data_IF_640368815426
#
_entry.id   IF_640368815426
#
_cell.length_a   1.000
_cell.length_b   1.000
_cell.length_c   1.000
_cell.angle_alpha   90.00
_cell.angle_beta   90.00
_cell.angle_gamma   90.00
#
_symmetry.space_group_name_H-M   'P 1'
#
loop_
_entity.id
_entity.type
_entity.pdbx_description
1 polymer ?
#
# COMPACT_ATOMS: atom_id res chain seq x y z
N UNK A 1 14.77 22.93 46.83
CA UNK A 1 15.33 21.75 46.68
C UNK A 1 14.25 21.01 46.06
N UNK A 2 12.40 21.49 46.76
CA UNK A 2 11.44 20.54 46.18
C UNK A 2 10.86 20.90 44.53
N UNK A 3 11.01 22.54 44.15
CA UNK A 3 10.48 23.21 42.64
C UNK A 3 11.76 22.40 41.58
N UNK A 4 12.85 21.97 42.17
CA UNK A 4 13.60 21.42 41.03
C UNK A 4 13.78 19.99 40.70
N UNK A 5 13.26 18.94 41.56
CA UNK A 5 12.99 18.01 41.54
C UNK A 5 11.67 17.47 39.94
N UNK A 6 10.54 18.59 40.75
CA UNK A 6 9.09 18.42 39.55
C UNK A 6 9.40 18.63 38.05
N UNK A 7 10.84 19.46 38.08
CA UNK A 7 10.70 20.06 36.11
C UNK A 7 11.22 18.73 35.43
N UNK A 8 11.99 17.85 36.09
CA UNK A 8 12.12 16.84 35.68
C UNK A 8 11.18 15.49 34.74
N UNK A 9 10.40 15.25 35.72
CA UNK A 9 8.91 14.58 35.58
C UNK A 9 7.44 15.12 34.50
N UNK A 10 7.96 16.28 34.25
CA UNK A 10 7.16 17.34 33.99
C UNK A 10 7.97 17.52 32.24
N UNK A 11 8.80 17.65 32.04
CA UNK A 11 9.67 17.07 30.68
C UNK A 11 9.93 16.10 30.46
N UNK A 12 9.56 15.09 31.03
CA UNK A 12 9.49 13.58 30.63
C UNK A 12 7.84 13.94 30.03
N UNK A 13 6.99 14.25 30.87
CA UNK A 13 5.83 13.73 30.09
C UNK A 13 5.67 14.27 28.76
N UNK A 14 6.15 15.82 28.40
CA UNK A 14 6.32 16.30 27.60
C UNK A 14 6.99 15.63 26.38
N UNK A 15 8.22 15.01 26.46
CA UNK A 15 9.00 14.33 25.37
C UNK A 15 7.95 13.12 25.10
N UNK A 16 7.50 12.58 26.42
CA UNK A 16 6.25 11.49 25.91
C UNK A 16 4.89 11.76 25.11
N UNK A 17 4.73 12.33 25.47
CA UNK A 17 3.27 13.45 24.72
C UNK A 17 3.81 13.55 23.19
N UNK A 18 4.53 14.36 22.64
CA UNK A 18 5.42 14.40 21.72
C UNK A 18 6.08 13.42 20.79
N UNK A 19 6.52 12.50 21.44
CA UNK A 19 6.50 10.79 20.95
C UNK A 19 5.08 10.12 20.44
N UNK A 20 4.72 10.32 21.83
CA UNK A 20 2.84 9.51 20.95
C UNK A 20 2.43 10.27 20.13
N UNK A 21 2.24 11.51 19.97
CA UNK A 21 2.18 12.50 18.78
C UNK A 21 2.49 11.92 17.27
N UNK A 22 4.02 11.87 17.70
CA UNK A 22 4.50 11.63 16.16
C UNK A 22 4.36 9.94 15.76
N UNK A 23 4.54 9.38 16.63
CA UNK A 23 3.97 7.98 16.68
C UNK A 23 2.52 7.72 16.27
N UNK A 24 1.86 8.26 16.73
CA UNK A 24 -0.15 8.13 15.95
C UNK A 24 -0.17 8.23 14.42
N UNK A 25 0.58 9.85 14.18
CA UNK A 25 0.79 10.34 12.81
C UNK A 25 1.72 9.27 11.69
N UNK A 26 2.50 9.12 12.37
CA UNK A 26 3.64 7.73 11.71
C UNK A 26 2.32 6.63 11.20
N UNK A 27 2.33 6.11 12.43
CA UNK A 27 1.39 4.84 12.13
C UNK A 27 -0.04 4.96 11.52
N UNK A 28 -0.84 6.22 11.61
CA UNK A 28 -1.78 6.30 10.40
C UNK A 28 -1.44 6.46 9.06
N UNK A 29 -0.04 7.09 8.90
CA UNK A 29 0.20 7.00 7.88
C UNK A 29 0.83 5.76 7.00
N UNK A 30 1.46 4.92 7.67
CA UNK A 30 1.71 3.69 7.28
C UNK A 30 0.57 2.55 6.90
N UNK A 31 -0.40 2.62 8.29
CA UNK A 31 -2.02 2.06 7.73
C UNK A 31 -2.63 2.46 6.21
N UNK A 32 -2.81 3.70 6.16
CA UNK A 32 -3.00 3.97 4.63
C UNK A 32 -2.72 3.61 3.66
N UNK A 33 -1.00 3.46 3.92
CA UNK A 33 0.02 2.70 2.45
C UNK A 33 -0.51 1.36 2.75
N UNK A 34 -0.63 0.54 3.58
CA UNK A 34 -0.77 -1.08 3.48
C UNK A 34 -2.10 -1.18 2.55
N UNK A 35 -3.20 -0.41 3.57
CA UNK A 35 -4.38 0.01 2.55
C UNK A 35 -4.69 -0.25 1.17
N UNK A 36 -3.78 0.66 0.69
CA UNK A 36 -3.20 1.18 -0.66
C UNK A 36 -2.85 -0.15 -1.48
N UNK A 37 -2.25 -0.44 -1.13
CA UNK A 37 -1.37 -2.03 -1.52
C UNK A 37 -2.00 -3.02 -1.45
N UNK A 38 -2.83 -3.30 -0.32
CA UNK A 38 -4.05 -4.49 -0.11
C UNK A 38 -4.96 -4.37 -1.45
N UNK A 39 -5.38 -3.39 -1.81
CA UNK A 39 -6.27 -2.93 -2.78
C UNK A 39 -5.33 -3.01 -4.30
N UNK A 40 -4.38 -2.64 -4.68
CA UNK A 40 -3.47 -3.26 -5.67
C UNK A 40 -3.38 -4.51 -5.56
N UNK A 41 -3.06 -5.75 -4.60
CA UNK A 41 -2.78 -6.76 -4.78
C UNK A 41 -4.51 -7.34 -5.00
N UNK A 42 -5.37 -6.90 -5.00
CA UNK A 42 -6.78 -7.21 -5.34
C UNK A 42 -6.78 -6.55 -6.75
N UNK A 43 -6.64 -5.56 -6.90
CA UNK A 43 -6.86 -6.09 -8.53
C UNK A 43 -5.38 -6.77 -9.58
N UNK A 44 -4.74 -7.10 -9.03
CA UNK A 44 -3.44 -7.88 -9.60
C UNK A 44 -4.42 -9.54 -9.52
N UNK A 45 -4.90 -9.60 -8.51
CA UNK A 45 -6.27 -10.63 -8.33
C UNK A 45 -7.06 -11.10 -9.31
N UNK A 46 -8.14 -9.90 -9.26
CA UNK A 46 -8.93 -9.86 -10.69
C UNK A 46 -8.91 -9.66 -11.78
N UNK A 47 -7.46 -9.37 -12.31
CA UNK A 47 -6.56 -9.52 -13.29
C UNK A 47 -6.73 -11.15 -14.17
N UNK A 48 -6.13 -11.46 -12.47
CA UNK A 48 -6.01 -13.23 -13.16
C UNK A 48 -7.45 -13.79 -12.93
N UNK A 49 -8.49 -13.36 -12.40
CA UNK A 49 -9.68 -13.95 -12.74
C UNK A 49 -10.58 -14.05 -14.08
N UNK A 50 -10.17 -12.39 -14.08
CA UNK A 50 -10.71 -12.24 -15.91
C UNK A 50 -10.37 -13.18 -16.75
N UNK A 51 -8.44 -13.46 -16.74
CA UNK A 51 -8.01 -14.16 -17.75
C UNK A 51 -8.49 -15.50 -17.58
N UNK A 52 -8.66 -16.09 -16.30
CA UNK A 52 -9.13 -17.59 -16.41
C UNK A 52 -10.88 -17.51 -16.73
N UNK A 53 -11.07 -16.41 -16.58
CA UNK A 53 -12.80 -16.36 -17.26
C UNK A 53 -12.62 -16.46 -18.48
N UNK A 54 -11.79 -15.68 -19.54
CA UNK A 54 -11.24 -16.01 -21.35
C UNK A 54 -10.85 -17.80 -21.27
N UNK A 55 -10.14 -18.48 -20.62
CA UNK A 55 -9.62 -19.77 -21.05
C UNK A 55 -10.53 -20.30 -20.97
N UNK A 56 -11.65 -20.48 -19.61
CA UNK A 56 -13.19 -21.00 -19.32
C UNK A 56 -13.95 -20.81 -21.01
N UNK A 57 -14.26 -19.92 -21.29
CA UNK A 57 -15.03 -19.38 -22.48
C UNK A 57 -14.19 -20.09 -23.89
N UNK A 58 -12.69 -20.26 -23.77
CA UNK A 58 -11.98 -21.13 -24.91
C UNK A 58 -12.38 -22.40 -24.93
N UNK A 59 -12.45 -22.79 -23.79
CA UNK A 59 -12.43 -24.35 -23.78
C UNK A 59 -13.92 -24.99 -23.54
N UNK A 60 -14.81 -24.19 -22.97
CA UNK A 60 -16.52 -24.05 -23.33
C UNK A 60 -17.21 -23.13 -23.83
N UNK A 61 -17.42 -22.97 -24.98
CA UNK A 61 -17.41 -21.84 -25.59
C UNK A 61 -19.28 -21.85 -25.41
N UNK A 62 -19.83 -21.26 -24.66
CA UNK A 62 -21.44 -20.26 -24.56
C UNK A 62 -21.52 -19.46 -23.98
N UNK A 63 -23.00 -18.65 -24.39
CA UNK A 63 -23.15 -17.23 -23.64
C UNK A 63 -23.17 -17.29 -22.24
N UNK A 64 -23.13 -18.19 -21.31
CA UNK A 64 -22.84 -17.64 -19.97
C UNK A 64 -21.49 -17.36 -19.82
N UNK A 65 -20.24 -18.72 -20.45
CA UNK A 65 -18.80 -18.14 -20.09
C UNK A 65 -18.55 -16.93 -21.01
N UNK A 66 -19.03 -16.53 -21.89
CA UNK A 66 -18.46 -15.21 -22.68
C UNK A 66 -19.48 -13.66 -21.51
N UNK A 67 -20.61 -14.06 -21.08
CA UNK A 67 -20.94 -13.26 -19.99
C UNK A 67 -20.26 -12.82 -18.85
N UNK A 68 -19.43 -13.97 -18.62
CA UNK A 68 -18.58 -13.86 -17.24
C UNK A 68 -17.54 -13.47 -17.25
N UNK A 69 -17.08 -13.41 -18.41
CA UNK A 69 -15.81 -12.94 -19.21
C UNK A 69 -15.99 -11.30 -19.15
N UNK A 70 -17.03 -10.87 -19.66
CA UNK A 70 -17.21 -9.47 -19.48
C UNK A 70 -17.86 -8.87 -18.40
N UNK A 71 -18.11 -9.65 -17.48
CA UNK A 71 -18.65 -8.64 -15.97
C UNK A 71 -17.38 -8.85 -14.89
N UNK A 72 -16.37 -9.62 -15.45
CA UNK A 72 -14.84 -10.01 -14.61
C UNK A 72 -14.11 -8.71 -15.09
N UNK A 73 -14.17 -8.39 -16.56
CA UNK A 73 -13.15 -7.24 -17.05
C UNK A 73 -13.85 -5.99 -16.78
N UNK A 74 -15.10 -5.88 -16.90
CA UNK A 74 -15.77 -4.35 -16.06
C UNK A 74 -15.58 -4.33 -14.38
N UNK A 75 -15.95 -5.27 -13.84
CA UNK A 75 -15.64 -5.38 -12.96
C UNK A 75 -14.47 -4.84 -12.33
N UNK A 76 -12.87 -5.38 -12.99
CA UNK A 76 -11.42 -5.05 -12.73
C UNK A 76 -12.07 -3.66 -13.21
N UNK A 77 -12.55 -2.96 -14.24
CA UNK A 77 -12.44 -2.03 -14.53
C UNK A 77 -12.49 -0.50 -13.97
N UNK A 78 -14.14 -1.29 -13.07
CA UNK A 78 -14.43 0.06 -12.04
C UNK A 78 -14.00 -0.09 -11.08
N UNK A 79 -12.92 -1.42 -10.25
CA UNK A 79 -12.17 -1.35 -9.08
C UNK A 79 -10.99 -0.50 -9.52
N UNK A 80 -10.49 -0.60 -10.82
CA UNK A 80 -9.29 0.42 -10.98
C UNK A 80 -9.82 1.82 -10.94
N UNK A 81 -10.54 2.06 -11.75
CA UNK A 81 -11.20 3.40 -11.44
C UNK A 81 -11.49 4.33 -10.27
N UNK A 82 -12.13 3.44 -9.44
CA UNK A 82 -12.09 3.74 -8.01
C UNK A 82 -10.86 3.61 -6.84
N UNK A 83 -9.64 2.83 -7.23
CA UNK A 83 -8.49 2.97 -7.12
C UNK A 83 -7.70 4.30 -7.40
N UNK A 84 -7.78 4.27 -8.60
CA UNK A 84 -7.21 5.53 -9.26
C UNK A 84 -7.48 6.94 -8.31
N UNK A 85 -8.70 6.72 -7.88
CA UNK A 85 -9.41 8.01 -6.66
C UNK A 85 -8.54 8.13 -5.24
N UNK A 86 -7.98 7.12 -5.45
CA UNK A 86 -7.35 7.18 -3.85
C UNK A 86 -5.73 7.62 -4.19
N UNK A 87 -5.13 7.33 -5.52
CA UNK A 87 -4.28 7.62 -5.15
C UNK A 87 -3.19 9.29 -5.85
N UNK A 88 -2.00 9.58 -5.54
CA UNK A 88 -1.68 10.79 -5.56
C UNK A 88 -0.43 11.35 -6.53
N UNK A 89 0.33 10.10 -7.04
CA UNK A 89 1.76 9.86 -7.82
C UNK A 89 0.80 10.04 -8.97
N UNK A 90 0.97 11.15 -10.17
CA UNK A 90 1.19 10.98 -11.50
C UNK A 90 0.78 9.76 -12.17
N UNK A 91 2.15 9.10 -12.29
CA UNK A 91 2.53 7.71 -12.62
C UNK A 91 1.43 6.98 -12.28
N UNK A 92 1.80 6.66 -11.05
CA UNK A 92 0.38 5.42 -10.87
C UNK A 92 -1.37 5.61 -11.60
N UNK A 93 -1.93 7.50 -11.80
CA UNK A 93 -2.92 7.30 -11.84
C UNK A 93 -2.96 7.18 -13.39
N UNK A 94 -1.99 7.84 -13.91
CA UNK A 94 -1.89 7.09 -15.78
C UNK A 94 -1.64 5.55 -16.22
N UNK A 95 -0.73 5.03 -15.12
CA UNK A 95 -0.86 3.02 -15.34
C UNK A 95 -2.76 2.86 -15.16
N UNK A 96 -3.19 3.64 -13.77
CA UNK A 96 -4.91 3.44 -14.36
C UNK A 96 -5.27 3.63 -15.17
N UNK A 97 -5.34 4.83 -15.70
CA UNK A 97 -5.86 5.00 -17.05
C UNK A 97 -5.99 4.12 -18.60
N UNK A 98 -4.42 4.21 -18.66
CA UNK A 98 -4.21 3.00 -19.64
C UNK A 98 -4.51 1.88 -19.31
N UNK A 99 -4.85 1.15 -17.89
CA UNK A 99 -5.20 -0.17 -17.70
C UNK A 99 -6.67 -0.11 -18.24
N UNK A 100 -7.44 1.04 -17.87
CA UNK A 100 -9.28 1.25 -18.70
C UNK A 100 -9.25 0.95 -19.72
N UNK A 101 -8.08 1.69 -20.47
CA UNK A 101 -8.43 2.30 -22.36
C UNK A 101 -8.39 0.96 -22.50
N UNK A 102 -6.74 -0.16 -21.80
CA UNK A 102 -6.64 -1.53 -22.20
C UNK A 102 -7.65 -2.45 -22.58
N UNK A 103 -8.53 -2.09 -21.09
CA UNK A 103 -9.66 -3.32 -20.76
C UNK A 103 -10.85 -3.05 -21.94
N UNK A 104 -11.09 -1.73 -22.25
CA UNK A 104 -12.05 -1.61 -22.92
C UNK A 104 -11.68 -1.89 -24.47
N UNK A 105 -10.34 -2.04 -24.76
CA UNK A 105 -9.80 -1.93 -26.11
C UNK A 105 -9.98 -3.65 -25.88
N UNK A 106 -9.71 -4.69 -25.24
CA UNK A 106 -9.78 -5.75 -25.00
C UNK A 106 -11.11 -6.75 -25.25
N UNK A 107 -12.21 -6.05 -24.59
CA UNK A 107 -13.19 -6.35 -24.29
C UNK A 107 -13.68 -6.13 -25.66
N UNK A 108 -14.10 -5.12 -26.42
CA UNK A 108 -14.25 -4.74 -28.12
C UNK A 108 -13.83 -5.95 -28.72
N UNK A 109 -12.58 -6.40 -28.58
CA UNK A 109 -11.89 -7.73 -29.67
C UNK A 109 -12.37 -8.68 -29.11
N UNK A 110 -12.73 -8.84 -27.90
CA UNK A 110 -13.22 -10.18 -27.38
C UNK A 110 -14.57 -10.38 -27.81
N UNK A 111 -15.51 -9.49 -27.55
CA UNK A 111 -16.50 -9.45 -28.04
C UNK A 111 -17.03 -9.57 -29.63
N UNK A 112 -16.19 -9.50 -30.54
CA UNK A 112 -15.89 -9.79 -31.75
C UNK A 112 -15.55 -11.18 -32.09
N UNK A 113 -14.54 -11.40 -31.21
CA UNK A 113 -13.81 -13.13 -31.50
C UNK A 113 -14.90 -14.27 -30.53
N UNK A 114 -15.65 -13.54 -29.78
CA UNK A 114 -16.82 -14.49 -28.79
C UNK A 114 -17.94 -14.93 -29.94
N UNK A 115 -18.12 -13.69 -30.39
CA UNK A 115 -19.49 -13.66 -32.18
C UNK A 115 -19.14 -14.65 -32.64
N UNK A 116 -17.78 -14.34 -33.25
CA UNK A 116 -17.50 -15.50 -34.00
C UNK A 116 -17.54 -16.75 -34.41
N UNK A 117 -16.90 -17.32 -32.48
CA UNK A 117 -17.06 -18.65 -31.96
C UNK A 117 -18.29 -18.94 -31.89
N UNK A 118 -19.04 -18.30 -31.38
CA UNK A 118 -20.25 -19.00 -31.18
C UNK A 118 -21.43 -18.99 -31.92
N UNK A 119 -20.73 -18.66 -33.23
CA UNK A 119 -21.79 -18.93 -34.38
C UNK A 119 -21.58 -20.23 -35.71
N UNK A 120 -20.13 -20.81 -35.19
CA UNK A 120 -19.23 -21.84 -35.22
C UNK A 120 -19.18 -21.49 -36.36
N UNK A 121 -18.72 -20.19 -37.01
CA UNK A 121 -18.76 -19.67 -38.68
C UNK A 121 -17.33 -20.00 -38.96
N UNK A 122 -16.87 -21.29 -39.86
CA UNK A 122 -16.19 -21.25 -40.42
C UNK A 122 -15.43 -20.51 -41.12
N UNK A 123 -15.92 -18.93 -41.71
CA UNK A 123 -15.56 -18.30 -42.89
C UNK A 123 -14.55 -17.63 -42.56
N UNK A 124 -15.10 -17.23 -41.25
CA UNK A 124 -14.20 -15.93 -40.12
C UNK A 124 -13.14 -16.39 -39.90
N UNK A 125 -12.53 -17.65 -39.84
CA UNK A 125 -11.42 -18.36 -38.91
C UNK A 125 -9.88 -17.17 -38.85
N UNK A 126 -10.14 -16.81 -40.34
CA UNK A 126 -8.76 -15.89 -40.33
C UNK A 126 -9.00 -14.68 -39.32
N UNK A 127 -9.72 -13.77 -39.34
CA UNK A 127 -10.30 -12.66 -38.42
C UNK A 127 -10.15 -13.42 -36.96
N UNK A 128 -10.84 -14.32 -36.75
CA UNK A 128 -10.86 -14.86 -35.21
C UNK A 128 -9.58 -15.12 -34.56
N UNK A 129 -8.10 -15.96 -35.66
CA UNK A 129 -7.12 -15.92 -35.27
C UNK A 129 -6.20 -14.91 -34.70
N UNK A 130 -6.49 -13.87 -35.49
CA UNK A 130 -5.96 -12.22 -35.72
C UNK A 130 -6.84 -11.31 -34.10
N UNK A 131 -7.51 -11.65 -33.87
CA UNK A 131 -8.53 -11.15 -32.87
C UNK A 131 -7.91 -11.89 -31.47
N UNK A 132 -7.30 -13.08 -31.58
CA UNK A 132 -7.35 -14.07 -30.36
C UNK A 132 -4.92 -13.35 -30.15
N UNK A 133 -4.73 -13.17 -31.12
CA UNK A 133 -3.20 -12.18 -31.42
C UNK A 133 -3.44 -11.14 -31.00
N UNK A 134 -4.04 -10.32 -31.15
CA UNK A 134 -4.51 -8.89 -30.76
C UNK A 134 -4.68 -8.84 -29.32
N UNK A 135 -5.72 -9.70 -28.95
CA UNK A 135 -6.15 -9.95 -27.20
C UNK A 135 -5.07 -10.51 -26.45
N UNK A 136 -3.99 -11.20 -27.03
CA UNK A 136 -2.64 -12.12 -26.20
C UNK A 136 -1.62 -10.61 -26.23
N UNK A 137 -1.59 -9.68 -27.00
CA UNK A 137 -0.64 -8.59 -26.93
C UNK A 137 -1.38 -7.81 -25.93
N UNK A 138 -2.69 -7.28 -25.80
CA UNK A 138 -3.51 -6.55 -25.10
C UNK A 138 -3.44 -6.89 -24.02
N UNK A 139 -4.01 -8.02 -23.60
CA UNK A 139 -3.81 -8.88 -21.85
C UNK A 139 -2.05 -8.86 -21.56
N UNK A 140 -1.14 -8.57 -22.15
CA UNK A 140 0.12 -9.00 -21.39
C UNK A 140 0.76 -7.23 -21.18
N UNK A 141 0.16 -6.67 -22.28
CA UNK A 141 0.25 -4.77 -21.67
C UNK A 141 -0.40 -4.47 -20.98
N UNK A 142 -1.87 -4.84 -19.95
CA UNK A 142 -2.72 -4.95 -19.30
C UNK A 142 -2.13 -5.24 -18.25
N UNK A 143 -1.32 -6.81 -18.26
CA UNK A 143 -0.64 -7.51 -16.86
C UNK A 143 0.48 -6.78 -16.67
N UNK A 144 1.35 -6.41 -17.47
CA UNK A 144 2.47 -5.50 -17.74
C UNK A 144 1.83 -3.99 -16.03
N UNK A 145 0.69 -3.52 -16.91
CA UNK A 145 0.53 -1.98 -16.16
C UNK A 145 0.16 -2.52 -15.05
N UNK A 146 -0.85 -3.42 -14.37
CA UNK A 146 -1.57 -3.72 -13.20
C UNK A 146 -0.15 -4.24 -12.30
N UNK A 147 1.11 -5.16 -13.30
CA UNK A 147 1.79 -5.34 -11.94
C UNK A 147 2.97 -4.03 -11.60
N UNK A 148 3.33 -3.78 -12.54
CA UNK A 148 4.13 -2.04 -12.28
C UNK A 148 3.34 -1.82 -11.65
N UNK A 149 2.07 -1.25 -11.51
CA UNK A 149 1.30 -0.45 -10.70
C UNK A 149 1.28 -1.16 -9.31
N UNK A 150 0.97 -2.56 -9.28
CA UNK A 150 1.39 -2.91 -7.32
C UNK A 150 2.05 -2.53 -7.04
N UNK A 151 3.60 -3.15 -7.91
CA UNK A 151 5.18 -3.29 -7.61
C UNK A 151 5.31 -1.78 -6.79
N UNK A 152 4.96 -0.63 -7.70
CA UNK A 152 5.53 0.53 -7.49
C UNK A 152 4.37 1.03 -6.14
N UNK A 153 3.25 1.05 -6.01
CA UNK A 153 2.62 1.05 -4.76
C UNK A 153 3.33 -0.13 -3.23
N UNK A 154 3.68 -1.33 -3.56
CA UNK A 154 4.85 -2.03 -2.52
C UNK A 154 5.86 -1.39 -2.10
N UNK A 155 6.44 -1.42 -2.80
CA UNK A 155 8.05 0.12 -2.54
C UNK A 155 7.54 1.23 -1.71
N UNK A 156 6.23 2.17 -1.87
CA UNK A 156 5.72 3.13 -1.20
C UNK A 156 5.82 2.37 0.27
N UNK A 157 4.46 1.59 0.15
CA UNK A 157 4.62 0.77 1.20
C UNK A 157 5.96 0.99 2.37
N UNK A 158 6.48 0.10 1.64
CA UNK A 158 7.67 -0.84 2.64
C UNK A 158 8.94 0.42 2.72
N UNK A 159 8.75 1.50 1.73
CA UNK A 159 9.23 2.97 2.08
C UNK A 159 8.92 3.57 3.45
N UNK A 160 7.86 3.57 3.57
CA UNK A 160 6.68 3.92 4.60
C UNK A 160 6.59 3.21 6.23
N UNK A 161 6.70 1.79 6.02
CA UNK A 161 7.02 0.82 6.73
C UNK A 161 8.84 1.34 7.74
N UNK A 162 9.77 1.04 6.81
CA UNK A 162 11.29 1.61 6.85
C UNK A 162 11.23 2.80 7.46
N UNK A 163 10.70 3.79 7.14
CA UNK A 163 10.66 5.39 7.89
C UNK A 163 10.12 5.26 8.80
N UNK A 164 8.95 4.62 9.01
CA UNK A 164 8.17 4.63 10.46
C UNK A 164 9.69 3.85 11.61
N UNK A 165 10.15 2.51 11.46
CA UNK A 165 10.75 1.24 12.23
C UNK A 165 12.06 2.40 12.77
N UNK A 166 12.84 3.24 11.24
CA UNK A 166 13.80 4.11 11.42
C UNK A 166 13.55 5.19 12.69
N UNK A 167 12.29 5.87 12.45
CA UNK A 167 11.91 7.15 13.26
C UNK A 167 11.91 6.51 14.65
N UNK A 168 11.30 5.53 15.10
CA UNK A 168 10.86 4.57 16.20
C UNK A 168 12.44 4.53 16.98
N UNK A 169 13.20 3.70 16.28
CA UNK A 169 14.39 3.34 16.38
C UNK A 169 15.38 5.31 17.12
N UNK A 170 15.23 5.43 16.37
CA UNK A 170 15.53 7.12 16.70
C UNK A 170 15.20 7.61 18.35
N UNK A 171 13.85 7.64 18.07
CA UNK A 171 12.75 8.13 19.48
C UNK A 171 13.39 7.18 20.27
N UNK A 172 13.60 5.96 20.17
CA UNK A 172 13.92 5.24 21.66
C UNK A 172 15.17 4.98 21.90
N UNK A 173 16.36 5.93 20.86
CA UNK A 173 17.91 6.18 21.34
C UNK A 173 17.42 7.45 22.19
N UNK A 174 16.62 8.32 21.61
CA UNK A 174 16.48 9.72 22.60
C UNK A 174 15.99 9.52 24.09
N UNK A 175 14.99 9.09 23.78
CA UNK A 175 14.36 8.65 25.53
C UNK A 175 15.36 7.87 26.12
N UNK A 176 16.00 6.86 26.00
CA UNK A 176 17.24 6.18 26.81
C UNK A 176 18.35 7.52 27.38
N UNK A 177 18.33 8.23 26.28
CA UNK A 177 19.73 9.08 26.62
C UNK A 177 19.18 10.12 27.53
N UNK A 178 17.59 10.81 27.26
CA UNK A 178 17.28 11.70 28.10
C UNK A 178 17.13 11.09 29.73
N UNK A 179 16.67 10.17 29.54
CA UNK A 179 16.49 9.23 30.64
C UNK A 179 17.69 8.56 31.72
N UNK A 180 18.83 8.64 30.83
CA UNK A 180 20.46 8.36 31.38
C UNK A 180 20.92 10.22 32.37
N UNK A 181 20.67 10.86 31.45
CA UNK A 181 21.28 12.27 31.65
C UNK A 181 20.12 12.63 32.93
N UNK A 182 18.78 12.76 33.16
CA UNK A 182 18.04 12.64 34.14
C UNK A 182 17.99 11.80 35.66
N UNK A 183 18.62 10.63 35.35
CA UNK A 183 19.06 9.83 36.37
C UNK A 183 20.54 10.36 37.01
N UNK A 184 21.34 10.55 36.13
CA UNK A 184 22.78 10.88 36.35
C UNK A 184 22.50 12.52 37.27
N UNK A 185 21.99 13.30 36.61
CA UNK A 185 21.25 14.07 37.50
C UNK A 185 20.79 14.22 38.76
N UNK A 186 20.25 13.59 39.02
CA UNK A 186 19.53 13.43 40.16
C UNK A 186 20.02 12.43 41.20
N UNK A 187 20.95 11.80 41.31
CA UNK A 187 21.81 11.25 41.93
C UNK A 187 22.64 12.21 42.43
N UNK A 188 23.24 12.72 41.29
CA UNK A 188 24.40 13.66 41.86
C UNK A 188 23.72 14.71 42.67
N UNK A 189 22.33 15.23 42.50
CA UNK A 189 22.06 16.31 43.42
C UNK A 189 21.21 15.56 45.33
N UNK A 190 20.74 14.35 44.72
CA UNK A 190 20.75 13.42 46.34
C UNK A 190 21.91 12.94 47.15
N UNK A 191 22.77 12.56 46.08
CA UNK A 191 24.70 12.76 47.07
C UNK A 191 24.98 14.21 47.20
N UNK A 192 24.52 15.38 46.69
CA UNK A 192 25.69 16.41 46.88
C UNK A 192 24.40 17.10 48.78
N UNK A 193 23.53 16.81 48.69
CA UNK A 193 22.18 17.31 49.52
C UNK A 193 22.75 16.04 51.23
N UNK A 194 23.19 15.11 50.71
CA UNK A 194 23.01 13.60 52.08
C UNK A 194 24.74 14.33 52.36
N UNK A 195 25.66 14.71 51.67
CA UNK A 195 27.10 15.22 52.13
C UNK A 195 26.50 16.68 52.77
N UNK A 196 25.56 17.90 52.52
CA UNK A 196 25.72 18.64 53.19
C UNK A 196 25.06 18.90 54.38
N UNK A 197 24.25 17.79 54.59
CA UNK A 197 23.68 17.21 55.68
C UNK A 197 24.43 16.19 56.72
N UNK A 198 25.27 15.54 56.15
CA UNK A 198 26.62 15.06 57.11
C UNK A 198 26.96 16.31 57.58
N UNK A 199 27.62 16.98 57.05
CA UNK A 199 28.50 17.65 57.00
C UNK A 199 27.92 19.01 58.15
N UNK A 200 26.80 19.62 58.48
CA UNK A 200 25.76 20.11 59.10
C UNK A 200 25.77 19.39 60.28
N UNK A 201 25.39 17.96 60.55
CA UNK A 201 25.30 17.04 61.91
C UNK A 201 27.25 17.07 62.72
N UNK A 202 27.98 17.60 61.83
CA UNK A 202 29.16 17.49 62.34
C UNK A 202 29.96 18.60 63.20
N UNK A 203 29.10 20.08 62.63
CA UNK A 203 29.42 20.75 63.31
C UNK A 203 28.58 21.37 64.65
#
# INVERSE_FOLDING_TARGET
IGKKIFIFPLLFMFVMIICAFLYHNSISYVENRTSISENANVLAKDLLNSRISVYQFMLETNIDKRDKVIENFETLSKNIALFKNRLHIPKNILLCEESIELISTYLKIFNNMANIKLKENNENLKEYNQDILKMANIGKDLENKIFALNEDIVNIRNDAIKALTTQLTILGFITILIFFLASSFISRNIAKSLNNFKDGLQS
#
